data_IF_309434463537
#
_entry.id   IF_309434463537
#
_cell.length_a   1.000
_cell.length_b   1.000
_cell.length_c   1.000
_cell.angle_alpha   90.00
_cell.angle_beta   90.00
_cell.angle_gamma   90.00
#
_symmetry.space_group_name_H-M   'P 1'
#
loop_
_entity.id
_entity.type
_entity.pdbx_description
1 polymer ?
#
# COMPACT_ATOMS: atom_id res chain seq x y z
N UNK A 1 -18.78 14.51 -3.57
CA UNK A 1 -18.03 14.32 -2.45
C UNK A 1 -17.00 12.91 -2.73
N UNK A 2 -15.36 13.37 -2.11
CA UNK A 2 -14.89 12.34 -2.28
C UNK A 2 -14.82 11.16 -1.35
N UNK A 3 -14.37 9.91 -1.39
CA UNK A 3 -14.68 9.34 -0.14
C UNK A 3 -13.71 9.11 0.98
N UNK A 4 -13.80 9.97 2.24
CA UNK A 4 -13.17 9.61 3.28
C UNK A 4 -12.65 8.42 3.76
N UNK A 5 -12.12 8.01 4.11
CA UNK A 5 -11.31 6.42 5.29
C UNK A 5 -11.23 6.41 6.04
N UNK A 6 -11.54 5.84 7.09
CA UNK A 6 -11.07 5.87 8.68
C UNK A 6 -9.47 4.62 8.41
N UNK A 7 -8.20 5.01 9.10
CA UNK A 7 -7.29 4.52 8.98
C UNK A 7 -7.36 2.98 10.12
N UNK A 8 -8.49 3.24 10.89
CA UNK A 8 -8.23 1.64 11.82
C UNK A 8 -9.73 0.86 10.83
N UNK A 9 -10.64 1.45 10.26
CA UNK A 9 -11.26 0.67 9.46
C UNK A 9 -10.39 0.01 8.38
N UNK A 10 -9.72 0.80 7.36
CA UNK A 10 -8.73 0.64 6.83
C UNK A 10 -7.73 -0.83 6.59
N UNK A 11 -7.26 -0.50 8.24
CA UNK A 11 -7.03 -1.53 8.85
C UNK A 11 -7.52 -2.91 9.07
N UNK A 12 -8.31 -2.88 9.31
CA UNK A 12 -9.94 -3.82 9.89
C UNK A 12 -10.20 -4.83 8.32
N UNK A 13 -10.11 -3.92 7.37
CA UNK A 13 -10.45 -4.30 6.11
C UNK A 13 -9.52 -5.82 5.64
N UNK A 14 -7.78 -4.78 5.97
CA UNK A 14 -6.63 -5.72 5.81
C UNK A 14 -7.03 -6.95 6.28
N UNK A 15 -7.00 -7.05 7.54
CA UNK A 15 -6.65 -8.26 9.16
C UNK A 15 -8.36 -9.08 8.06
N UNK A 16 -9.62 -8.71 8.04
CA UNK A 16 -10.44 -9.40 7.39
C UNK A 16 -10.26 -10.01 6.10
N UNK A 17 -9.38 -9.50 5.69
CA UNK A 17 -8.72 -10.10 3.86
C UNK A 17 -8.30 -11.43 3.85
N UNK A 18 -7.04 -11.08 4.96
CA UNK A 18 -5.67 -12.22 5.34
C UNK A 18 -6.55 -13.60 6.15
N UNK A 19 -7.74 -12.95 6.71
CA UNK A 19 -8.41 -13.79 7.50
C UNK A 19 -9.74 -14.80 6.84
N UNK A 20 -9.55 -14.17 5.23
CA UNK A 20 -10.96 -15.16 4.28
C UNK A 20 -12.45 -14.77 4.89
N UNK A 21 -12.42 -13.37 5.96
CA UNK A 21 -13.70 -12.96 6.87
C UNK A 21 -14.01 -11.96 5.70
N UNK A 22 -13.76 -11.18 4.39
CA UNK A 22 -14.53 -10.22 3.75
C UNK A 22 -16.13 -10.89 3.18
N UNK A 23 -15.87 -12.00 3.18
CA UNK A 23 -17.35 -12.66 2.76
C UNK A 23 -18.38 -11.98 1.59
N UNK A 24 -19.57 -12.49 1.79
CA UNK A 24 -20.61 -11.41 1.35
C UNK A 24 -20.11 -10.10 1.06
N UNK A 25 -19.35 -9.01 1.57
CA UNK A 25 -18.79 -8.02 0.89
C UNK A 25 -18.03 -7.92 -0.19
N UNK A 26 -17.27 -8.89 -0.64
CA UNK A 26 -16.77 -8.89 -1.90
C UNK A 26 -17.80 -9.28 -3.17
N UNK A 27 -17.85 -7.89 -3.74
CA UNK A 27 -18.52 -7.91 -5.27
C UNK A 27 -17.54 -8.69 -6.70
N UNK A 28 -16.39 -8.00 -6.33
CA UNK A 28 -15.25 -9.18 -7.55
C UNK A 28 -13.82 -9.49 -6.98
N UNK A 29 -13.44 -10.43 -7.15
CA UNK A 29 -12.11 -10.82 -6.76
C UNK A 29 -11.13 -10.96 -7.89
N UNK A 30 -9.65 -11.19 -7.52
CA UNK A 30 -8.81 -11.60 -8.57
C UNK A 30 -7.90 -12.69 -7.47
N UNK A 31 -7.62 -13.04 -7.63
CA UNK A 31 -6.67 -14.33 -7.56
C UNK A 31 -6.01 -14.92 -8.52
N UNK A 32 -4.80 -14.23 -9.09
CA UNK A 32 -4.20 -15.09 -9.88
C UNK A 32 -2.36 -14.55 -9.72
N UNK A 33 -1.76 -15.65 -10.11
CA UNK A 33 -0.18 -15.17 -10.46
C UNK A 33 0.06 -14.18 -9.19
N UNK A 34 -0.23 -14.96 -7.90
CA UNK A 34 0.21 -14.25 -6.66
C UNK A 34 -0.50 -13.09 -6.48
N UNK A 35 -1.57 -12.35 -7.32
CA UNK A 35 -1.71 -11.16 -7.51
C UNK A 35 -2.99 -11.34 -6.39
N UNK A 36 -3.67 -11.01 -5.27
CA UNK A 36 -4.74 -11.05 -4.89
C UNK A 36 -5.28 -9.42 -4.38
N UNK A 37 -6.58 -9.40 -5.18
CA UNK A 37 -7.75 -7.99 -4.88
C UNK A 37 -8.73 -7.97 -5.18
N UNK A 38 -9.58 -7.54 -3.21
CA UNK A 38 -10.97 -7.99 -3.50
C UNK A 38 -11.68 -6.07 -3.90
N UNK A 39 -12.37 -6.19 -4.50
CA UNK A 39 -13.41 -5.19 -4.80
C UNK A 39 -14.57 -5.47 -4.25
N UNK A 40 -14.84 -4.11 -2.90
CA UNK A 40 -16.08 -4.29 -2.01
C UNK A 40 -17.27 -3.83 -2.83
N UNK A 41 -18.40 -4.02 -2.20
CA UNK A 41 -19.99 -3.64 -2.80
C UNK A 41 -20.16 -2.37 -2.67
N UNK A 42 -19.19 -1.54 -2.04
CA UNK A 42 -19.55 -0.27 -1.17
C UNK A 42 -18.29 0.82 -2.36
N UNK A 43 -17.63 -0.13 -3.06
CA UNK A 43 -16.65 0.36 -4.05
C UNK A 43 -14.98 0.65 -3.59
N UNK A 44 -14.92 -0.25 -2.52
CA UNK A 44 -13.35 0.05 -1.69
C UNK A 44 -12.83 -1.29 -2.40
N UNK A 45 -11.39 -0.73 -2.89
CA UNK A 45 -10.93 -1.68 -3.09
C UNK A 45 -9.87 -1.88 -2.29
N UNK A 46 -9.62 -3.90 -1.63
CA UNK A 46 -8.35 -3.70 -0.42
C UNK A 46 -7.55 -4.62 -1.31
N UNK A 47 -6.36 -4.67 -1.01
CA UNK A 47 -5.54 -5.28 -1.96
C UNK A 47 -4.49 -6.06 -0.54
N UNK A 48 -4.57 -7.04 -0.61
CA UNK A 48 -3.56 -7.95 1.03
C UNK A 48 -2.18 -7.83 0.49
N UNK A 49 -1.27 -8.13 1.22
CA UNK A 49 -0.08 -8.66 0.53
C UNK A 49 0.08 -10.30 0.50
N UNK A 50 0.61 -10.63 0.09
CA UNK A 50 1.30 -12.03 -0.39
C UNK A 50 1.14 -12.74 1.11
N UNK A 51 1.11 -13.56 1.38
CA UNK A 51 0.97 -14.43 2.54
C UNK A 51 2.47 -15.76 2.56
N UNK A 52 3.26 -15.15 1.31
CA UNK A 52 4.39 -16.20 1.06
C UNK A 52 5.57 -15.15 1.25
N UNK A 53 6.43 -15.25 2.17
CA UNK A 53 7.35 -14.55 2.25
C UNK A 53 8.72 -14.61 1.01
N UNK A 54 8.10 -16.07 0.67
CA UNK A 54 9.16 -16.49 -1.19
C UNK A 54 8.68 -15.69 -1.94
N UNK A 55 7.22 -15.72 -1.90
CA UNK A 55 6.87 -14.72 -3.06
C UNK A 55 7.47 -12.86 -3.20
N UNK A 56 7.42 -12.56 -2.02
CA UNK A 56 7.78 -11.64 -1.52
C UNK A 56 9.35 -10.93 -1.99
N UNK A 57 10.08 -12.14 -1.78
CA UNK A 57 11.60 -11.75 -1.98
C UNK A 57 11.49 -12.25 -3.83
N UNK A 58 10.68 -12.79 -4.91
CA UNK A 58 10.91 -12.73 -5.81
C UNK A 58 10.20 -11.43 -6.72
N UNK A 59 9.03 -10.63 -6.01
CA UNK A 59 9.32 -9.78 -6.45
C UNK A 59 10.24 -8.94 -5.68
N UNK A 60 10.82 -8.44 -4.91
CA UNK A 60 11.45 -7.63 -4.72
C UNK A 60 13.05 -7.80 -4.98
N UNK A 61 13.72 -9.16 -5.48
CA UNK A 61 14.89 -9.23 -6.33
C UNK A 61 15.05 -8.64 -7.20
N UNK A 62 14.15 -8.45 -8.05
CA UNK A 62 13.62 -7.75 -9.27
C UNK A 62 14.18 -6.59 -9.53
N UNK A 63 15.43 -5.92 -8.58
CA UNK A 63 15.44 -4.66 -8.44
C UNK A 63 15.72 -3.70 -9.76
N UNK A 64 15.82 -4.25 -10.82
CA UNK A 64 15.65 -3.70 -12.22
C UNK A 64 14.80 -2.43 -12.20
N UNK A 65 14.89 -1.34 -12.74
CA UNK A 65 13.90 -0.51 -12.68
C UNK A 65 13.20 -0.71 -14.33
N UNK A 66 12.00 -0.35 -14.13
CA UNK A 66 11.82 -0.63 -15.47
C UNK A 66 10.81 1.37 -16.01
N UNK A 67 10.98 1.40 -17.19
CA UNK A 67 10.09 2.42 -17.55
C UNK A 67 8.52 2.28 -17.67
N UNK A 68 7.66 2.63 -16.98
CA UNK A 68 5.93 2.99 -17.13
C UNK A 68 5.66 4.13 -18.10
N UNK A 69 4.37 4.00 -17.93
CA UNK A 69 3.35 5.17 -19.31
C UNK A 69 3.24 6.20 -18.47
N UNK A 70 3.57 6.45 -17.06
CA UNK A 70 3.89 7.91 -16.85
C UNK A 70 5.06 8.59 -16.95
N UNK A 71 6.16 7.94 -17.98
CA UNK A 71 7.64 8.89 -18.03
C UNK A 71 8.44 7.83 -16.65
N UNK A 72 8.06 7.57 -15.86
CA UNK A 72 8.89 7.17 -14.72
C UNK A 72 8.98 5.88 -14.37
N UNK A 73 10.35 5.75 -13.58
CA UNK A 73 11.18 4.31 -13.22
C UNK A 73 10.40 4.00 -12.31
N UNK A 74 10.04 2.55 -12.28
CA UNK A 74 9.40 1.49 -10.96
C UNK A 74 10.08 0.47 -11.22
N UNK A 75 10.14 -0.05 -9.49
CA UNK A 75 10.47 -1.40 -9.43
C UNK A 75 9.86 -2.28 -10.15
N UNK A 76 10.83 -3.47 -10.77
CA UNK A 76 9.99 -3.99 -11.86
C UNK A 76 8.86 -4.95 -11.29
N UNK A 77 9.33 -5.39 -10.28
CA UNK A 77 8.38 -6.67 -9.42
C UNK A 77 6.87 -5.93 -9.04
N UNK A 78 7.05 -4.46 -8.33
CA UNK A 78 5.85 -3.60 -8.19
C UNK A 78 5.25 -3.76 -9.00
N UNK A 79 5.91 -2.80 -9.95
CA UNK A 79 5.07 -2.62 -11.36
C UNK A 79 4.03 -3.63 -12.00
N UNK A 80 4.64 -4.65 -12.20
CA UNK A 80 4.12 -5.74 -12.66
C UNK A 80 3.20 -6.54 -11.93
N UNK A 81 2.97 -6.77 -10.46
CA UNK A 81 1.60 -6.73 -9.99
C UNK A 81 1.09 -5.69 -9.86
N UNK A 82 1.45 -3.83 -9.83
CA UNK A 82 0.24 -2.54 -10.00
C UNK A 82 -0.31 -2.86 -11.25
N UNK A 83 0.58 -3.30 -12.41
CA UNK A 83 -0.44 -3.72 -13.74
C UNK A 83 -1.38 -4.45 -13.84
N UNK A 84 -1.70 -5.54 -12.82
CA UNK A 84 -2.53 -6.37 -13.19
C UNK A 84 -3.79 -5.90 -12.46
N UNK A 85 -3.37 -5.37 -11.04
CA UNK A 85 -4.19 -4.52 -10.14
C UNK A 85 -5.06 -3.73 -11.02
N UNK A 86 -3.94 -2.59 -11.78
CA UNK A 86 -4.78 -1.58 -12.94
C UNK A 86 -5.46 -1.93 -13.56
N UNK A 87 -5.40 -3.50 -13.88
CA UNK A 87 -6.48 -3.88 -15.56
C UNK A 87 -7.71 -4.39 -14.68
N UNK A 88 -7.82 -4.86 -13.51
CA UNK A 88 -8.78 -5.23 -12.56
C UNK A 88 -9.55 -3.87 -11.98
N UNK A 89 -8.96 -3.11 -11.65
CA UNK A 89 -9.60 -1.95 -10.46
C UNK A 89 -9.95 -0.76 -11.86
N UNK A 90 -9.47 -0.50 -12.63
CA UNK A 90 -9.90 0.33 -13.79
C UNK A 90 -11.30 0.09 -14.60
N UNK A 91 -12.19 -0.70 -14.83
CA UNK A 91 -13.45 -0.83 -14.74
C UNK A 91 -14.32 -1.19 -13.97
N UNK A 92 -13.76 -1.28 -12.84
CA UNK A 92 -14.50 -1.19 -11.45
C UNK A 92 -14.83 0.47 -10.93
N UNK A 93 -13.77 1.54 -11.14
CA UNK A 93 -13.59 2.35 -11.08
C UNK A 93 -14.11 3.03 -8.97
N UNK A 94 -13.40 2.31 -8.82
CA UNK A 94 -12.81 2.04 -6.89
C UNK A 94 -13.08 3.40 -6.98
N UNK A 95 -14.03 4.02 -5.25
CA UNK A 95 -14.05 4.45 -4.50
C UNK A 95 -12.72 5.03 -3.64
N UNK A 96 -12.13 4.78 -3.36
CA UNK A 96 -11.03 3.72 -2.54
C UNK A 96 -9.83 2.72 -2.74
N UNK A 97 -8.76 2.97 -2.38
CA UNK A 97 -8.03 1.99 -2.18
C UNK A 97 -7.43 1.66 -0.95
N UNK A 98 -7.01 0.25 -0.43
CA UNK A 98 -6.39 -0.14 0.83
C UNK A 98 -5.58 -0.93 -0.12
N UNK A 99 -4.25 -0.69 0.89
CA UNK A 99 -3.02 -1.75 0.69
C UNK A 99 -2.26 -2.13 1.85
N UNK A 100 -2.23 -3.45 1.64
CA UNK A 100 -0.61 -3.86 2.94
C UNK A 100 0.18 -4.70 2.27
N UNK A 101 1.79 -4.34 2.82
CA UNK A 101 2.90 -5.21 2.16
C UNK A 101 2.97 -5.11 0.84
N UNK A 102 2.76 -6.27 0.24
CA UNK A 102 3.50 -5.82 -1.57
C UNK A 102 1.66 -5.56 -2.47
N UNK A 103 0.74 -5.84 -1.46
CA UNK A 103 -0.44 -5.12 -1.90
C UNK A 103 -0.55 -3.43 -1.48
N UNK A 104 0.12 -2.76 -0.56
CA UNK A 104 0.47 -1.76 -0.67
C UNK A 104 1.71 -1.02 -1.40
N UNK A 105 2.61 -2.07 -1.96
CA UNK A 105 3.01 -1.19 -3.31
C UNK A 105 2.46 -0.89 -4.14
N UNK A 106 1.63 -1.89 -4.94
CA UNK A 106 0.71 -1.84 -6.03
C UNK A 106 -0.51 -0.79 -5.63
N UNK A 107 -0.72 -0.48 -4.37
CA UNK A 107 -1.90 0.55 -3.94
C UNK A 107 -1.36 2.07 -4.22
N UNK A 108 0.10 2.09 -4.41
CA UNK A 108 0.56 3.50 -4.35
C UNK A 108 0.92 3.65 -5.66
N UNK A 109 0.86 2.95 -6.46
CA UNK A 109 0.75 3.19 -8.03
C UNK A 109 -0.11 3.22 -8.79
N UNK A 110 -1.34 2.19 -8.08
CA UNK A 110 -2.43 2.29 -9.11
C UNK A 110 -3.45 3.45 -8.51
N UNK A 111 -3.53 3.75 -7.27
CA UNK A 111 -4.17 4.86 -6.54
C UNK A 111 -3.76 6.24 -6.57
N UNK A 112 -2.52 6.47 -6.92
CA UNK A 112 -1.73 7.84 -7.78
C UNK A 112 -2.45 7.89 -9.64
N UNK A 113 -2.08 6.37 -9.92
CA UNK A 113 -2.61 6.33 -11.53
C UNK A 113 -3.93 7.03 -12.02
N UNK A 114 -4.71 6.30 -11.12
CA UNK A 114 -5.95 6.62 -11.19
C UNK A 114 -6.59 8.01 -10.06
N UNK A 115 -5.84 8.53 -9.61
CA UNK A 115 -6.53 9.96 -8.27
C UNK A 115 -6.99 9.48 -7.72
N UNK A 116 -6.77 8.10 -7.09
CA UNK A 116 -8.57 8.03 -5.96
C UNK A 116 -7.38 7.93 -5.01
N UNK A 117 -8.26 8.24 -3.48
CA UNK A 117 -7.83 8.24 -2.53
C UNK A 117 -7.56 6.39 -1.76
N UNK A 118 -6.13 6.72 -1.39
CA UNK A 118 -5.55 5.50 -1.31
C UNK A 118 -4.94 5.49 0.57
N UNK A 119 -4.80 4.49 0.92
CA UNK A 119 -3.99 4.33 2.13
C UNK A 119 -3.30 3.23 2.10
N UNK A 120 -1.87 3.16 2.12
CA UNK A 120 -0.90 2.17 2.20
C UNK A 120 -0.19 1.62 2.97
N UNK A 121 -0.25 0.34 4.08
CA UNK A 121 0.19 0.04 5.33
C UNK A 121 1.69 -0.55 4.71
N UNK A 122 2.81 -0.72 5.70
CA UNK A 122 3.47 -1.57 5.70
C UNK A 122 4.08 -1.12 4.34
N UNK A 123 3.88 -0.14 3.50
CA UNK A 123 4.56 -0.42 2.57
C UNK A 123 5.74 -0.05 1.62
N UNK A 124 6.30 -0.34 0.88
CA UNK A 124 7.67 -0.39 0.43
C UNK A 124 8.18 0.73 -0.64
N UNK A 125 9.30 1.16 -1.24
CA UNK A 125 9.53 2.32 -2.01
C UNK A 125 9.33 1.59 -3.34
N UNK A 126 8.70 2.25 -4.25
CA UNK A 126 8.33 1.91 -5.59
C UNK A 126 8.59 2.14 -6.87
N UNK A 127 8.96 3.62 -6.58
CA UNK A 127 9.16 4.80 -7.24
C UNK A 127 11.07 5.17 -7.68
N UNK A 128 11.53 5.06 -8.76
CA UNK A 128 12.90 5.35 -8.39
C UNK A 128 12.84 7.01 -8.94
N UNK A 129 13.83 7.70 -8.16
CA UNK A 129 14.21 8.85 -8.08
C UNK A 129 13.45 10.16 -7.78
N UNK A 130 13.83 11.31 -6.98
CA UNK A 130 13.18 12.12 -5.88
C UNK A 130 12.15 12.89 -6.60
N UNK A 131 12.04 13.39 -7.72
CA UNK A 131 10.51 14.22 -8.47
C UNK A 131 9.52 13.79 -8.52
N UNK A 132 8.39 14.40 -7.74
CA UNK A 132 6.90 14.22 -7.70
C UNK A 132 6.33 13.60 -8.98
N UNK A 133 5.13 12.52 -8.97
CA UNK A 133 4.56 12.04 -9.45
C UNK A 133 3.08 13.10 -9.61
N UNK A 134 2.80 13.28 -10.97
CA UNK A 134 0.77 13.65 -10.66
C UNK A 134 0.37 12.31 -10.05
N UNK A 135 -0.66 12.83 -9.17
CA UNK A 135 -1.57 12.04 -8.29
C UNK A 135 -1.09 11.36 -7.38
N UNK A 136 0.29 11.99 -6.96
CA UNK A 136 0.43 11.58 -5.35
C UNK A 136 0.07 11.73 -4.11
N UNK A 137 -0.50 12.66 -4.52
CA UNK A 137 -1.50 13.86 -3.82
C UNK A 137 -2.97 12.76 -2.90
N UNK A 138 -3.36 12.10 -3.46
CA UNK A 138 -3.92 10.81 -3.08
C UNK A 138 -3.65 9.67 -2.33
N UNK A 139 -2.70 9.26 -1.83
CA UNK A 139 -1.45 8.37 -1.88
C UNK A 139 -1.29 8.76 -0.16
N UNK A 140 -1.60 7.92 1.04
CA UNK A 140 -0.87 8.09 2.19
C UNK A 140 -0.67 6.88 2.38
N UNK A 141 0.80 7.34 3.38
CA UNK A 141 1.68 5.92 2.97
C UNK A 141 1.68 5.50 5.03
N UNK A 142 1.37 4.72 5.21
CA UNK A 142 1.33 4.54 7.17
C UNK A 142 2.28 3.49 7.27
N UNK A 143 4.06 3.73 8.02
CA UNK A 143 4.78 3.28 8.13
C UNK A 143 5.41 2.97 9.43
N UNK A 144 6.08 1.84 9.65
CA UNK A 144 6.32 1.82 10.93
C UNK A 144 8.25 2.12 10.53
N UNK A 145 8.68 2.46 11.73
CA UNK A 145 10.57 2.94 11.44
C UNK A 145 11.12 1.47 12.02
N UNK A 146 10.81 0.54 12.76
CA UNK A 146 10.97 -0.84 13.02
C UNK A 146 10.74 -2.00 11.73
N UNK A 147 9.83 -1.90 10.52
CA UNK A 147 9.46 -2.10 9.54
C UNK A 147 10.47 -2.41 8.61
N UNK A 148 11.22 -3.48 8.07
CA UNK A 148 12.15 -3.68 7.47
C UNK A 148 11.47 -3.34 5.96
N UNK A 149 10.78 -3.49 5.23
CA UNK A 149 9.43 -3.67 3.96
C UNK A 149 9.49 -2.37 4.13
N UNK A 150 9.41 -1.36 5.19
CA UNK A 150 9.53 -0.10 4.62
C UNK A 150 10.22 0.66 3.80
N UNK A 151 11.40 0.15 4.34
CA UNK A 151 13.01 0.21 3.93
C UNK A 151 13.42 -0.15 2.88
N UNK A 152 12.99 -1.03 1.75
CA UNK A 152 13.26 -1.90 0.77
C UNK A 152 12.61 -1.21 -0.43
N UNK A 153 13.03 -1.22 -1.50
CA UNK A 153 14.29 -1.71 -2.03
C UNK A 153 15.74 -0.53 -1.40
N UNK A 154 16.74 -1.55 -0.82
CA UNK A 154 17.55 -0.14 -0.14
C UNK A 154 18.07 0.64 -1.40
N UNK A 155 18.61 2.09 -1.06
CA UNK A 155 19.23 2.50 -1.78
C UNK A 155 20.96 2.14 -2.14
N UNK A 156 20.88 1.57 -3.26
CA UNK A 156 22.44 1.24 -3.77
C UNK A 156 23.10 2.22 -4.77
N UNK A 157 24.04 2.42 -4.18
CA UNK A 157 24.60 3.63 -5.61
C UNK A 157 24.00 4.09 -6.19
N UNK A 158 23.44 4.64 -7.34
CA UNK A 158 22.50 5.93 -7.91
C UNK A 158 21.50 5.55 -8.10
N UNK A 159 20.67 4.20 -7.97
CA UNK A 159 19.32 3.78 -7.60
C UNK A 159 18.84 3.87 -5.85
N UNK A 160 17.97 5.02 -6.47
CA UNK A 160 17.30 5.70 -4.82
C UNK A 160 15.63 5.21 -5.04
N UNK A 161 15.13 4.43 -4.83
CA UNK A 161 13.90 4.31 -4.25
C UNK A 161 13.12 5.26 -3.23
N UNK A 162 12.01 5.51 -3.74
CA UNK A 162 10.86 6.15 -2.85
C UNK A 162 9.50 5.63 -2.43
N UNK A 163 8.80 5.80 -1.77
CA UNK A 163 7.23 5.27 -1.68
C UNK A 163 6.52 6.97 -2.72
N UNK A 164 5.09 6.47 -2.88
CA UNK A 164 4.84 7.92 -3.81
C UNK A 164 3.52 8.19 -2.54
N UNK A 165 3.53 9.53 -2.45
CA UNK A 165 2.78 10.19 -1.81
C UNK A 165 3.11 10.50 -0.65
N UNK A 166 2.43 10.69 0.33
CA UNK A 166 2.31 11.24 1.65
C UNK A 166 3.26 10.02 2.53
N UNK A 167 3.98 10.32 3.35
CA UNK A 167 4.45 9.34 4.86
C UNK A 167 4.67 9.76 6.10
N UNK A 168 3.98 8.66 6.58
CA UNK A 168 3.33 9.13 7.71
C UNK A 168 4.10 7.97 8.94
N UNK A 169 5.62 8.01 9.23
CA UNK A 169 6.54 7.29 9.94
C UNK A 169 6.37 7.10 11.06
N UNK A 170 5.56 6.27 11.78
CA UNK A 170 5.64 5.90 13.16
C UNK A 170 7.10 5.31 13.84
N UNK A 171 7.50 5.84 14.87
CA UNK A 171 8.43 5.25 15.70
C UNK A 171 7.78 4.61 17.24
N UNK A 172 7.71 3.07 17.25
CA UNK A 172 7.51 2.16 18.51
C UNK A 172 8.22 2.38 19.63
N UNK A 173 8.36 2.24 20.34
CA UNK A 173 8.64 2.25 21.77
C UNK A 173 9.65 0.77 22.15
N UNK A 174 9.60 0.24 20.99
CA UNK A 174 10.75 -1.03 21.19
C UNK A 174 10.37 -1.95 19.79
N UNK A 175 11.45 -2.43 19.36
CA UNK A 175 11.61 -3.39 17.90
C UNK A 175 10.58 -4.50 18.39
N UNK A 176 9.46 -4.49 17.10
CA UNK A 176 8.62 -6.09 17.01
C UNK A 176 9.27 -6.71 16.41
N UNK A 177 10.95 -7.40 16.40
CA UNK A 177 11.61 -7.98 15.49
C UNK A 177 10.87 -9.67 14.81
N UNK A 178 10.16 -9.54 13.55
CA UNK A 178 9.49 -10.36 12.99
C UNK A 178 8.14 -10.39 13.03
N UNK A 179 7.69 -9.41 13.90
CA UNK A 179 5.91 -9.51 14.35
C UNK A 179 5.97 -7.70 13.74
N UNK A 180 6.62 -6.93 12.97
CA UNK A 180 6.56 -5.49 13.06
C UNK A 180 6.02 -5.50 11.29
N UNK A 181 5.67 -5.97 10.83
CA UNK A 181 5.63 -5.97 9.50
C UNK A 181 3.72 -6.55 9.32
N UNK A 182 2.98 -6.86 10.50
CA UNK A 182 1.63 -7.06 10.86
C UNK A 182 1.24 -6.10 10.80
N UNK A 183 -0.45 -6.23 10.40
CA UNK A 183 -1.19 -5.30 10.53
C UNK A 183 -1.87 -4.72 11.87
N UNK A 184 -1.97 -5.60 12.78
CA UNK A 184 -2.30 -5.53 13.68
C UNK A 184 -1.58 -4.38 14.78
N UNK A 185 0.06 -4.70 14.32
CA UNK A 185 0.97 -3.76 14.96
C UNK A 185 0.80 -2.15 14.41
N UNK A 186 -0.03 -2.41 13.46
CA UNK A 186 0.09 -0.87 12.93
C UNK A 186 -1.17 -0.42 13.64
N UNK A 187 -2.17 -1.03 13.81
CA UNK A 187 -3.35 -0.59 14.39
C UNK A 187 -3.34 -0.48 15.95
N UNK A 188 -2.11 -0.95 16.75
CA UNK A 188 -2.02 -1.14 17.73
C UNK A 188 -0.94 0.76 18.17
N UNK A 189 -0.01 0.67 17.14
CA UNK A 189 0.85 1.69 17.21
C UNK A 189 -0.13 3.10 17.05
N UNK A 190 -0.99 3.27 16.04
CA UNK A 190 -1.65 4.35 15.51
C UNK A 190 -2.61 4.21 16.50
N UNK A 191 -2.59 4.02 17.78
CA UNK A 191 -3.77 4.37 19.05
C UNK A 191 -2.96 5.14 20.12
N UNK A 192 -1.53 4.39 19.83
CA UNK A 192 -0.68 5.53 21.13
C UNK A 192 -1.08 7.01 21.12
N UNK A 193 -1.48 7.45 22.12
CA UNK A 193 -1.53 9.00 22.26
C UNK A 193 -0.57 9.74 21.59
N UNK A 194 0.86 9.68 21.52
CA UNK A 194 1.75 10.52 20.54
C UNK A 194 1.06 10.77 19.33
N UNK A 195 0.82 9.61 18.52
CA UNK A 195 0.29 9.67 17.12
C UNK A 195 -1.01 10.11 16.67
N UNK A 196 -1.55 10.48 17.92
CA UNK A 196 -3.16 11.13 17.82
C UNK A 196 -3.35 12.33 16.88
N UNK A 197 -2.05 13.37 16.61
CA UNK A 197 -2.18 14.62 16.22
C UNK A 197 -1.02 14.11 14.96
N UNK A 198 -0.17 13.60 14.99
CA UNK A 198 0.83 13.14 14.23
C UNK A 198 0.73 12.92 13.07
N UNK A 199 -0.55 12.00 12.71
CA UNK A 199 -0.65 10.90 11.99
C UNK A 199 -2.43 10.93 11.30
N UNK A 200 -2.53 11.54 10.67
CA UNK A 200 -4.07 11.50 10.15
C UNK A 200 -5.10 10.17 10.35
N UNK A 201 -6.13 10.33 11.12
CA UNK A 201 -6.89 9.18 11.01
C UNK A 201 -7.86 8.87 10.01
N UNK A 202 -8.32 9.74 9.55
CA UNK A 202 -8.89 10.06 8.02
C UNK A 202 -8.36 10.40 7.16
N UNK A 203 -8.63 9.57 5.45
CA UNK A 203 -8.17 10.08 4.53
C UNK A 203 -8.62 10.06 3.07
N UNK A 204 -8.79 11.16 2.14
CA UNK A 204 -8.17 12.25 2.24
C UNK A 204 -8.44 13.10 3.18
N UNK A 205 -7.15 14.05 3.94
CA UNK A 205 -7.54 14.74 4.95
C UNK A 205 -8.45 15.77 4.57
N UNK A 206 -9.18 16.42 5.53
CA UNK A 206 -10.79 17.44 5.29
C UNK A 206 -9.90 18.25 5.03
N UNK A 207 -10.43 19.38 4.07
CA UNK A 207 -9.61 20.52 4.28
C UNK A 207 -10.16 21.78 4.72
#
# INVERSE_FOLDING_TARGET
MVLQYNVFKAGALIDQAYGNKLGNKIKHQVDVAGVQAYYLADGVLVLPGTNELSDWTRYNLSVDAIKGDSGRYWHRGFMNYAQLVFMFAKPLKPKFIIGHSLGAAAAQIVGASLKVPTIAFASPKVLSGKSRLSGEGWVANYLRMDDTVCHMPPNIGRKSYRHVGSRYWMAPDGVNIGEDHKIKNYMAILKEARFETLVPKDWPKSA
#
